data_IF_991165552004
#
_entry.id   IF_991165552004
#
_cell.length_a   1.000
_cell.length_b   1.000
_cell.length_c   1.000
_cell.angle_alpha   90.00
_cell.angle_beta   90.00
_cell.angle_gamma   90.00
#
_symmetry.space_group_name_H-M   'P 1'
#
loop_
_entity.id
_entity.type
_entity.pdbx_description
1 polymer ?
#
# COMPACT_ATOMS: atom_id res chain seq x y z
N UNK A 1 27.88 10.70 -14.49
CA UNK A 1 27.76 9.91 -13.32
C UNK A 1 27.14 8.74 -14.15
N UNK A 2 27.82 7.50 -13.49
CA UNK A 2 27.62 6.26 -14.28
C UNK A 2 26.43 5.79 -13.57
N UNK A 3 25.62 5.47 -13.95
CA UNK A 3 24.63 4.62 -13.37
C UNK A 3 25.42 2.99 -12.82
N UNK A 4 26.12 2.91 -13.79
CA UNK A 4 26.13 1.10 -13.66
C UNK A 4 27.39 1.03 -12.68
N UNK A 5 28.57 2.46 -12.34
CA UNK A 5 29.36 2.35 -11.13
C UNK A 5 28.72 2.69 -9.73
N UNK A 6 27.60 3.96 -9.80
CA UNK A 6 27.18 4.46 -8.92
C UNK A 6 26.09 4.32 -8.54
N UNK A 7 25.09 2.96 -8.42
CA UNK A 7 23.72 2.31 -8.46
C UNK A 7 23.40 2.25 -6.84
N UNK A 8 24.49 2.55 -6.38
CA UNK A 8 24.15 2.64 -4.68
C UNK A 8 23.96 3.97 -4.44
N UNK A 9 24.26 4.57 -4.75
CA UNK A 9 24.10 6.61 -4.24
C UNK A 9 22.40 6.65 -5.00
N UNK A 10 22.21 6.11 -6.05
CA UNK A 10 20.59 6.63 -6.28
C UNK A 10 19.29 6.28 -4.97
N UNK A 11 19.06 7.25 -5.07
CA UNK A 11 17.75 6.69 -4.21
C UNK A 11 16.65 6.29 -4.86
N UNK A 12 15.35 5.70 -4.07
CA UNK A 12 14.35 5.07 -4.50
C UNK A 12 13.73 5.82 -5.54
N UNK A 13 13.58 7.43 -5.07
CA UNK A 13 13.44 8.40 -5.87
C UNK A 13 13.84 8.67 -7.41
N UNK A 14 14.93 8.51 -6.85
CA UNK A 14 16.03 8.59 -8.43
C UNK A 14 15.97 7.70 -9.14
N UNK A 15 15.65 6.34 -8.76
CA UNK A 15 15.36 5.57 -9.59
C UNK A 15 14.05 5.46 -10.43
N UNK A 16 13.16 6.14 -9.29
CA UNK A 16 12.02 5.91 -9.95
C UNK A 16 11.91 6.86 -11.50
N UNK A 17 12.13 8.33 -11.00
CA UNK A 17 12.27 9.48 -11.96
C UNK A 17 13.15 8.81 -13.41
N UNK A 18 14.58 8.43 -13.40
CA UNK A 18 15.13 7.65 -14.31
C UNK A 18 14.05 6.61 -14.70
N UNK A 19 13.50 5.56 -14.51
CA UNK A 19 12.68 4.68 -14.77
C UNK A 19 11.64 5.39 -15.64
N UNK A 20 10.73 6.05 -15.25
CA UNK A 20 9.61 6.86 -15.73
C UNK A 20 9.90 7.91 -17.12
N UNK A 21 11.26 8.63 -16.89
CA UNK A 21 11.27 9.57 -17.50
C UNK A 21 12.38 9.59 -18.66
N UNK A 22 13.51 8.76 -18.33
CA UNK A 22 14.89 8.82 -18.66
C UNK A 22 14.78 7.80 -19.59
N UNK A 23 14.68 6.68 -18.90
CA UNK A 23 14.61 5.14 -19.22
C UNK A 23 13.56 4.89 -20.87
N UNK A 24 12.86 5.24 -20.69
CA UNK A 24 11.63 5.50 -22.75
C UNK A 24 12.81 5.82 -23.73
N UNK A 25 13.60 7.33 -23.68
CA UNK A 25 14.29 7.68 -24.79
C UNK A 25 15.52 7.27 -24.78
N UNK A 26 16.40 6.80 -23.55
CA UNK A 26 17.23 6.35 -23.59
C UNK A 26 17.97 4.67 -24.21
N UNK A 27 16.57 4.34 -23.75
CA UNK A 27 17.19 2.80 -23.96
C UNK A 27 15.90 2.21 -25.68
N UNK A 28 15.79 3.22 -26.08
CA UNK A 28 15.08 3.32 -27.51
C UNK A 28 16.83 3.00 -28.42
N UNK A 29 15.77 2.09 -29.08
CA UNK A 29 16.94 1.45 -30.37
C UNK A 29 18.16 1.23 -29.52
N UNK A 30 18.38 0.66 -28.23
CA UNK A 30 19.39 -0.15 -27.80
C UNK A 30 18.74 -1.53 -27.08
N UNK A 31 17.74 -1.10 -26.35
CA UNK A 31 17.38 -3.04 -26.28
C UNK A 31 16.31 -3.40 -27.22
N UNK A 32 16.56 -4.63 -27.37
CA UNK A 32 15.80 -5.58 -28.59
C UNK A 32 14.58 -5.31 -27.99
N UNK A 33 13.64 -4.83 -29.21
CA UNK A 33 12.07 -4.45 -29.32
C UNK A 33 11.49 -5.22 -28.36
N UNK A 34 11.11 -6.20 -27.61
CA UNK A 34 10.37 -7.27 -26.88
C UNK A 34 10.87 -6.75 -25.68
N UNK A 35 12.14 -6.40 -25.24
CA UNK A 35 12.68 -6.18 -23.60
C UNK A 35 12.14 -4.65 -23.65
N UNK A 36 12.73 -3.76 -24.42
CA UNK A 36 11.86 -2.56 -24.86
C UNK A 36 10.43 -2.14 -24.51
N UNK A 37 9.61 -2.87 -25.57
CA UNK A 37 8.08 -2.61 -25.02
C UNK A 37 8.03 -3.32 -23.45
N UNK A 38 8.51 -4.30 -23.32
CA UNK A 38 8.26 -4.54 -21.30
C UNK A 38 8.96 -3.82 -20.56
N UNK A 39 9.70 -2.92 -20.81
CA UNK A 39 9.88 -2.19 -20.08
C UNK A 39 9.10 -0.84 -20.30
N UNK A 40 8.97 -0.62 -21.31
CA UNK A 40 8.07 0.52 -21.57
C UNK A 40 6.23 0.34 -20.69
N UNK A 41 6.14 -1.12 -20.36
CA UNK A 41 4.71 -1.57 -19.92
C UNK A 41 5.22 -1.04 -18.40
N UNK A 42 6.31 -1.55 -17.68
CA UNK A 42 6.76 -1.35 -16.81
C UNK A 42 6.38 0.25 -16.17
N UNK A 43 6.83 0.79 -17.09
CA UNK A 43 6.62 2.52 -16.82
C UNK A 43 5.32 2.90 -17.27
N UNK A 44 4.36 2.03 -17.96
CA UNK A 44 2.94 2.86 -17.78
C UNK A 44 2.56 2.39 -16.66
N UNK A 45 2.44 1.10 -16.11
CA UNK A 45 2.15 0.25 -15.01
C UNK A 45 2.34 1.14 -13.99
N UNK A 46 3.85 1.88 -13.55
CA UNK A 46 4.40 3.09 -11.85
C UNK A 46 3.26 3.92 -12.09
N UNK A 47 3.61 4.26 -13.51
CA UNK A 47 2.79 5.78 -13.33
C UNK A 47 1.36 5.46 -13.17
N UNK A 48 0.44 4.83 -13.58
CA UNK A 48 -0.91 4.41 -12.98
C UNK A 48 -0.94 4.11 -11.73
N UNK A 49 0.02 3.45 -10.89
CA UNK A 49 -0.16 2.85 -9.84
C UNK A 49 0.59 4.22 -8.45
N UNK A 50 0.87 5.30 -9.33
CA UNK A 50 1.21 6.64 -8.67
C UNK A 50 -0.06 7.93 -8.61
N UNK A 51 -1.28 7.46 -9.36
CA UNK A 51 -2.39 8.04 -8.79
C UNK A 51 -2.66 8.38 -8.25
N UNK A 52 -3.28 9.66 -7.36
CA UNK A 52 -4.05 9.88 -5.99
C UNK A 52 -5.33 9.47 -6.09
N UNK A 53 -6.09 9.14 -7.02
CA UNK A 53 -7.49 8.51 -6.84
C UNK A 53 -7.34 7.09 -7.71
N UNK A 54 -8.11 6.37 -7.20
CA UNK A 54 -8.71 5.27 -7.93
C UNK A 54 -10.04 4.49 -7.62
N UNK A 55 -10.78 4.14 -9.05
CA UNK A 55 -12.19 3.13 -8.63
C UNK A 55 -11.40 1.52 -8.05
N UNK A 56 -12.45 0.89 -7.72
CA UNK A 56 -11.97 -0.53 -7.14
C UNK A 56 -11.99 -1.33 -8.51
N UNK A 57 -12.48 -0.98 -9.70
CA UNK A 57 -12.21 -1.65 -10.90
C UNK A 57 -11.05 -1.37 -11.66
N UNK A 58 -10.77 -0.11 -11.86
CA UNK A 58 -9.63 0.13 -12.34
C UNK A 58 -7.99 -0.62 -10.85
N UNK A 59 -8.26 -0.43 -9.88
CA UNK A 59 -7.46 -1.27 -8.81
C UNK A 59 -7.06 -2.78 -9.16
N UNK A 60 -8.18 -3.48 -9.58
CA UNK A 60 -8.89 -4.57 -10.18
C UNK A 60 -7.77 -5.00 -11.45
N UNK A 61 -8.13 -4.29 -12.22
CA UNK A 61 -7.49 -4.37 -13.50
C UNK A 61 -5.91 -4.23 -13.62
N UNK A 62 -5.49 -3.08 -12.59
CA UNK A 62 -4.19 -3.07 -12.58
C UNK A 62 -3.55 -3.98 -11.86
N UNK A 63 -4.26 -4.66 -10.96
CA UNK A 63 -3.91 -5.94 -10.50
C UNK A 63 -3.48 -7.00 -11.11
N UNK A 64 -4.26 -7.75 -11.89
CA UNK A 64 -3.79 -8.35 -13.23
C UNK A 64 -3.15 -8.21 -14.05
N UNK A 65 -2.92 -6.59 -14.43
CA UNK A 65 -1.79 -6.17 -15.66
C UNK A 65 -0.32 -6.63 -14.40
N UNK A 66 -0.63 -6.31 -13.58
CA UNK A 66 1.06 -6.16 -11.92
C UNK A 66 0.84 -7.62 -12.98
N UNK A 67 0.23 -8.43 -12.46
CA UNK A 67 0.58 -9.72 -12.84
C UNK A 67 0.69 -10.51 -14.14
N UNK A 68 0.28 -10.59 -14.74
CA UNK A 68 0.76 -10.20 -16.24
C UNK A 68 2.12 -9.88 -17.00
N UNK A 69 2.35 -8.65 -16.32
CA UNK A 69 3.91 -8.24 -16.78
C UNK A 69 4.82 -9.46 -15.61
N UNK A 70 4.43 -9.74 -14.36
CA UNK A 70 5.11 -10.63 -14.11
C UNK A 70 5.62 -11.50 -14.22
N UNK A 71 4.40 -12.29 -15.08
CA UNK A 71 4.56 -13.58 -16.18
C UNK A 71 5.15 -13.20 -17.35
N UNK A 72 4.96 -12.19 -18.06
CA UNK A 72 6.33 -11.69 -19.51
C UNK A 72 7.77 -11.70 -18.50
N UNK A 73 7.66 -11.18 -17.60
CA UNK A 73 9.55 -11.15 -16.99
C UNK A 73 9.37 -12.48 -17.21
N UNK A 74 9.26 -13.07 -16.03
CA UNK A 74 9.79 -14.81 -15.72
C UNK A 74 9.84 -15.15 -17.05
N UNK A 75 9.02 -15.56 -18.43
CA UNK A 75 9.12 -15.75 -19.76
C UNK A 75 10.80 -15.02 -20.81
N UNK A 76 10.56 -13.79 -20.13
CA UNK A 76 11.63 -12.82 -21.09
C UNK A 76 12.72 -13.05 -20.28
N UNK A 77 13.43 -13.11 -19.09
CA UNK A 77 14.36 -13.05 -18.90
C UNK A 77 14.80 -13.96 -17.30
N UNK A 78 13.66 -14.47 -16.94
CA UNK A 78 14.07 -15.84 -16.08
C UNK A 78 14.10 -17.16 -17.35
N UNK A 79 13.33 -17.13 -18.21
CA UNK A 79 13.14 -18.56 -18.82
C UNK A 79 13.21 -19.56 -18.40
N UNK A 80 11.98 -19.94 -17.22
CA UNK A 80 11.86 -20.91 -16.53
C UNK A 80 13.33 -21.93 -16.51
N UNK A 81 14.43 -20.56 -16.35
CA UNK A 81 15.88 -21.66 -16.26
C UNK A 81 16.27 -21.60 -14.64
N UNK A 82 16.50 -23.27 -14.24
CA UNK A 82 17.10 -22.66 -13.08
C UNK A 82 18.49 -21.70 -12.56
N UNK A 83 19.04 -22.28 -13.52
CA UNK A 83 20.67 -21.27 -13.85
C UNK A 83 20.46 -19.98 -13.73
N UNK A 84 19.54 -18.93 -13.48
CA UNK A 84 19.03 -17.33 -13.71
C UNK A 84 17.80 -17.65 -13.03
N UNK A 85 17.85 -18.21 -11.72
CA UNK A 85 17.53 -17.98 -10.09
C UNK A 85 17.81 -16.43 -10.05
N UNK A 86 19.11 -15.65 -10.50
CA UNK A 86 19.30 -14.41 -10.09
C UNK A 86 18.69 -13.35 -10.54
N UNK A 87 17.95 -13.87 -11.84
CA UNK A 87 16.91 -12.88 -12.35
C UNK A 87 15.53 -13.45 -11.89
N UNK A 88 15.04 -14.15 -10.73
CA UNK A 88 13.89 -13.71 -10.32
C UNK A 88 14.41 -13.23 -8.65
N UNK A 89 14.74 -12.22 -8.87
CA UNK A 89 14.88 -11.13 -7.67
C UNK A 89 13.28 -10.61 -6.62
N UNK A 90 13.39 -10.97 -5.36
CA UNK A 90 12.28 -10.69 -4.63
C UNK A 90 11.59 -9.57 -4.78
N UNK A 91 12.28 -8.65 -5.23
CA UNK A 91 11.88 -6.93 -6.06
C UNK A 91 10.73 -7.21 -6.77
N UNK A 92 10.61 -8.26 -7.86
CA UNK A 92 10.13 -8.59 -8.77
C UNK A 92 8.76 -9.32 -8.31
N UNK A 93 9.04 -9.86 -7.29
CA UNK A 93 7.64 -10.70 -6.30
C UNK A 93 6.87 -9.86 -5.70
N UNK A 94 7.63 -8.65 -5.49
CA UNK A 94 7.02 -7.56 -4.52
C UNK A 94 6.38 -6.71 -5.76
N UNK A 95 6.49 -7.06 -6.64
CA UNK A 95 5.12 -6.59 -7.73
C UNK A 95 3.70 -6.35 -7.70
N UNK A 96 3.64 -7.97 -7.38
CA UNK A 96 2.35 -8.33 -7.40
C UNK A 96 1.54 -8.13 -5.94
N UNK A 97 2.11 -7.37 -5.37
CA UNK A 97 1.51 -6.90 -3.63
C UNK A 97 1.48 -5.90 -4.16
N UNK A 98 1.98 -5.14 -4.60
CA UNK A 98 1.66 -3.28 -4.88
C UNK A 98 0.01 -2.81 -4.61
N UNK A 99 -0.60 -3.47 -5.42
CA UNK A 99 -1.96 -3.10 -5.38
C UNK A 99 -2.22 -3.29 -4.39
N UNK A 100 -2.54 -4.48 -3.29
CA UNK A 100 -2.90 -5.26 -2.01
C UNK A 100 -2.66 -3.75 -1.29
N UNK A 101 -1.57 -3.46 -1.33
CA UNK A 101 -0.85 -2.52 -0.70
C UNK A 101 -1.54 -0.73 -0.77
N UNK A 102 -2.33 -0.73 -1.92
CA UNK A 102 -2.61 0.37 -2.13
C UNK A 102 -4.45 0.28 -1.82
N UNK A 103 -4.62 -1.03 -1.56
CA UNK A 103 -6.02 -1.53 -1.15
C UNK A 103 -6.13 -1.47 0.23
N UNK A 104 -5.23 -1.28 1.07
CA UNK A 104 -5.13 -1.42 2.44
C UNK A 104 -4.48 -0.32 2.90
N UNK A 105 -3.69 -0.02 2.51
CA UNK A 105 -2.49 1.59 3.28
C UNK A 105 -3.11 3.16 2.25
N UNK A 106 -3.79 2.71 1.10
CA UNK A 106 -4.07 3.65 0.45
C UNK A 106 -3.31 4.03 -0.61
N UNK A 107 -3.70 4.88 -1.79
CA UNK A 107 -2.51 5.42 -2.95
C UNK A 107 -0.90 5.67 -2.46
N UNK A 108 0.31 5.11 -3.26
CA UNK A 108 1.55 4.87 -3.01
C UNK A 108 1.64 6.91 -2.36
N UNK A 109 1.11 7.63 -3.67
CA UNK A 109 1.92 8.68 -3.82
C UNK A 109 1.07 9.39 -2.22
N UNK A 110 0.20 8.88 -1.58
CA UNK A 110 -0.41 10.00 -0.13
C UNK A 110 0.29 9.28 0.99
N UNK A 111 1.33 8.38 0.84
CA UNK A 111 2.44 8.07 2.12
C UNK A 111 3.12 9.61 2.22
N UNK A 112 3.29 10.32 2.94
CA UNK A 112 3.18 11.50 3.24
C UNK A 112 5.21 11.68 3.53
N UNK A 113 5.75 10.81 3.62
CA UNK A 113 6.86 10.68 4.01
C UNK A 113 8.31 10.18 2.89
N UNK A 114 7.98 8.85 2.41
CA UNK A 114 8.25 8.02 1.63
C UNK A 114 8.00 7.67 0.77
N UNK A 115 7.09 7.09 0.46
CA UNK A 115 6.03 6.13 0.11
C UNK A 115 6.49 4.86 -0.59
N UNK A 116 7.99 5.07 -1.38
CA UNK A 116 8.60 3.92 -1.76
C UNK A 116 10.19 3.03 -0.30
N UNK A 117 10.27 3.98 0.85
CA UNK A 117 11.05 3.78 1.64
C UNK A 117 9.94 2.90 2.89
N UNK A 118 9.27 3.30 2.81
CA UNK A 118 7.76 2.61 3.11
C UNK A 118 7.43 1.35 2.68
N UNK A 119 7.54 1.27 1.20
CA UNK A 119 7.11 -0.11 0.87
C UNK A 119 7.89 -0.89 0.87
N UNK A 120 9.25 -0.79 0.44
CA UNK A 120 10.70 -1.33 0.44
C UNK A 120 10.53 -1.68 1.72
N UNK A 121 10.37 -0.88 3.06
CA UNK A 121 10.68 -1.25 4.52
C UNK A 121 9.80 -2.55 4.82
N UNK A 122 8.80 -2.75 4.40
CA UNK A 122 6.82 -3.69 4.21
C UNK A 122 7.77 -4.80 3.75
N UNK A 123 8.16 -4.68 2.52
CA UNK A 123 8.42 -5.78 1.78
C UNK A 123 9.71 -6.61 2.45
N UNK A 124 10.41 -5.77 3.35
CA UNK A 124 11.57 -6.35 3.78
C UNK A 124 11.26 -7.31 5.19
N UNK A 125 10.08 -6.85 5.37
CA UNK A 125 9.61 -6.72 6.82
C UNK A 125 8.79 -8.39 6.54
N UNK A 126 8.18 -8.06 5.46
CA UNK A 126 7.25 -10.15 4.93
C UNK A 126 8.17 -11.01 4.85
N UNK A 127 9.47 -10.36 4.44
CA UNK A 127 10.31 -11.03 3.51
C UNK A 127 11.35 -11.74 4.57
N UNK A 128 11.85 -11.28 5.54
CA UNK A 128 12.44 -11.17 7.01
C UNK A 128 11.54 -12.81 7.87
N UNK A 129 9.82 -12.24 7.63
CA UNK A 129 8.95 -13.01 8.44
C UNK A 129 9.01 -14.43 7.32
N UNK A 130 9.26 -14.52 6.13
CA UNK A 130 9.17 -15.59 5.49
C UNK A 130 10.34 -16.34 6.09
N UNK A 131 11.30 -15.81 5.64
CA UNK A 131 12.66 -16.18 6.09
C UNK A 131 12.98 -17.11 7.32
N UNK A 132 11.95 -16.54 8.25
CA UNK A 132 11.80 -17.08 9.96
C UNK A 132 10.99 -18.21 9.65
N UNK A 133 9.84 -18.09 9.06
CA UNK A 133 9.22 -18.81 9.02
C UNK A 133 9.80 -20.70 8.72
N UNK A 134 10.84 -20.35 7.51
CA UNK A 134 11.21 -21.01 6.88
C UNK A 134 11.96 -21.80 7.38
N UNK A 135 13.38 -21.45 7.67
CA UNK A 135 14.60 -21.50 8.26
C UNK A 135 14.23 -22.27 9.87
N UNK A 136 13.21 -22.54 10.57
CA UNK A 136 12.66 -22.84 12.07
C UNK A 136 11.66 -23.31 11.58
N UNK A 137 11.11 -23.96 10.57
CA UNK A 137 9.43 -24.22 10.40
C UNK A 137 8.84 -24.29 11.05
N UNK A 138 7.87 -22.14 11.06
CA UNK A 138 7.76 -21.92 11.84
C UNK A 138 6.31 -21.66 11.69
N UNK A 139 5.94 -22.54 10.41
CA UNK A 139 4.75 -22.08 9.55
C UNK A 139 3.33 -22.13 10.68
N UNK A 140 3.07 -23.06 10.83
CA UNK A 140 2.29 -23.70 11.57
C UNK A 140 2.11 -22.57 12.75
N UNK A 141 3.28 -22.38 13.60
CA UNK A 141 3.36 -21.51 14.81
C UNK A 141 3.11 -20.20 14.69
N UNK A 142 3.75 -19.49 13.91
CA UNK A 142 3.64 -18.34 13.40
C UNK A 142 2.44 -17.58 12.44
N UNK A 143 1.86 -18.91 11.96
CA UNK A 143 0.64 -18.75 11.16
C UNK A 143 -0.41 -19.25 12.51
N UNK A 144 -0.64 -19.83 13.35
CA UNK A 144 -1.58 -19.55 14.54
C UNK A 144 -1.46 -18.32 14.83
N UNK A 145 -0.37 -17.56 15.49
CA UNK A 145 -0.26 -16.16 15.62
C UNK A 145 -0.58 -15.02 14.66
N UNK A 146 -0.68 -15.28 13.54
CA UNK A 146 -1.30 -14.68 12.37
C UNK A 146 -3.11 -14.88 12.22
N UNK A 147 -3.10 -15.92 12.66
CA UNK A 147 -4.35 -16.70 12.94
C UNK A 147 -5.45 -15.98 13.91
N UNK A 148 -5.53 -14.86 13.34
CA UNK A 148 -6.51 -13.68 14.14
C UNK A 148 -7.13 -14.44 14.98
N UNK A 149 -7.03 -13.91 16.14
CA UNK A 149 -8.28 -14.23 17.02
C UNK A 149 -9.71 -14.22 16.68
N UNK A 150 -10.72 -14.94 16.84
CA UNK A 150 -12.08 -14.21 15.89
C UNK A 150 -12.83 -13.09 16.52
N UNK A 151 -13.25 -12.35 15.30
CA UNK A 151 -13.38 -11.01 15.28
C UNK A 151 -14.05 -10.65 16.95
N UNK A 152 -13.72 -10.08 17.83
CA UNK A 152 -14.17 -10.14 19.12
C UNK A 152 -15.44 -9.04 18.82
N UNK A 153 -16.49 -9.52 19.46
CA UNK A 153 -18.04 -8.68 19.10
C UNK A 153 -17.65 -7.22 18.80
N UNK A 154 -17.39 -6.95 17.30
CA UNK A 154 -17.01 -5.56 16.62
C UNK A 154 -18.31 -5.08 15.99
N UNK A 155 -18.42 -3.34 15.94
CA UNK A 155 -19.83 -2.91 15.60
C UNK A 155 -19.45 -2.90 13.77
N UNK A 156 -20.22 -3.44 13.74
CA UNK A 156 -20.71 -3.63 11.86
C UNK A 156 -21.40 -2.49 11.34
N UNK A 157 -20.74 -1.94 10.05
CA UNK A 157 -21.48 -0.70 9.41
C UNK A 157 -22.23 -1.55 8.32
N UNK A 158 -23.41 -1.37 7.91
CA UNK A 158 -24.30 -1.47 7.10
C UNK A 158 -23.63 -1.21 5.71
N UNK A 159 -23.16 0.03 5.49
CA UNK A 159 -22.45 0.63 4.38
C UNK A 159 -20.98 0.17 3.92
N UNK A 160 -20.58 -0.46 4.82
CA UNK A 160 -19.27 -1.04 4.51
C UNK A 160 -19.38 -2.90 5.50
N UNK A 161 -19.47 -3.28 4.87
CA UNK A 161 -20.22 -4.86 5.45
C UNK A 161 -19.02 -5.74 5.27
N UNK A 162 -17.52 -5.37 4.87
CA UNK A 162 -16.23 -5.82 5.24
C UNK A 162 -15.55 -5.07 6.33
N UNK A 163 -16.02 -4.13 6.75
CA UNK A 163 -15.33 -3.82 7.86
C UNK A 163 -15.88 -3.82 9.31
N UNK A 164 -14.99 -4.61 10.49
CA UNK A 164 -15.41 -4.67 11.73
C UNK A 164 -14.73 -4.02 12.64
N UNK A 165 -15.38 -2.67 13.43
CA UNK A 165 -14.99 -1.74 13.87
C UNK A 165 -14.65 -2.15 15.47
N UNK A 166 -13.52 -2.35 15.82
CA UNK A 166 -13.47 -2.89 16.98
C UNK A 166 -13.53 -2.06 18.27
N UNK A 167 -13.97 -2.67 19.20
CA UNK A 167 -13.95 -1.94 20.28
C UNK A 167 -12.87 -1.44 21.26
N UNK A 168 -12.43 0.39 20.91
CA UNK A 168 -12.24 0.89 21.60
C UNK A 168 -13.01 2.34 21.91
N UNK A 169 -14.44 2.27 21.57
CA UNK A 169 -15.12 3.59 21.55
C UNK A 169 -14.46 4.43 22.35
N UNK A 170 -14.17 5.21 22.45
CA UNK A 170 -14.09 7.13 22.61
C UNK A 170 -15.09 8.42 21.84
N UNK A 171 -16.21 8.97 22.89
CA UNK A 171 -16.73 9.88 22.07
C UNK A 171 -15.73 10.81 21.96
N UNK A 172 -15.78 11.95 21.22
CA UNK A 172 -14.51 12.83 20.79
C UNK A 172 -15.65 13.90 20.63
N UNK A 173 -15.41 15.04 20.95
CA UNK A 173 -16.07 16.52 20.69
C UNK A 173 -14.64 17.10 19.55
N UNK A 174 -15.58 16.79 18.35
CA UNK A 174 -14.77 17.70 17.56
C UNK A 174 -13.68 18.84 17.39
N UNK A 175 -12.47 18.72 17.57
CA UNK A 175 -11.98 20.10 17.81
C UNK A 175 -12.04 21.47 16.57
N UNK A 176 -12.23 22.57 16.74
CA UNK A 176 -12.74 23.55 15.83
C UNK A 176 -12.14 23.04 14.33
N UNK A 177 -10.84 22.45 14.51
CA UNK A 177 -10.21 22.58 12.90
C UNK A 177 -10.54 21.13 12.53
N UNK A 178 -10.34 20.37 13.04
CA UNK A 178 -10.84 19.11 12.30
C UNK A 178 -12.41 19.30 12.32
N UNK A 179 -13.46 19.58 12.56
CA UNK A 179 -14.52 20.28 11.91
C UNK A 179 -15.09 20.86 10.78
N UNK A 180 -13.86 21.70 10.71
CA UNK A 180 -13.63 22.42 9.70
C UNK A 180 -13.29 21.68 8.38
N UNK A 181 -12.07 21.14 8.35
CA UNK A 181 -11.86 19.92 7.73
C UNK A 181 -12.54 19.14 6.92
N UNK A 182 -13.28 18.24 8.03
CA UNK A 182 -14.94 17.28 7.99
C UNK A 182 -15.36 17.87 6.99
N UNK A 183 -16.22 19.38 7.27
CA UNK A 183 -16.95 19.50 6.66
C UNK A 183 -16.47 19.86 5.29
N UNK A 184 -15.06 20.68 4.76
CA UNK A 184 -14.80 20.63 3.92
C UNK A 184 -14.73 19.45 2.67
N UNK A 185 -14.35 18.86 3.29
CA UNK A 185 -14.20 17.36 2.88
C UNK A 185 -15.30 16.71 2.12
N UNK A 186 -16.49 16.81 2.71
CA UNK A 186 -17.70 16.02 2.86
C UNK A 186 -18.30 16.98 1.77
N UNK A 187 -18.19 18.89 1.67
CA UNK A 187 -18.82 19.80 0.53
C UNK A 187 -18.28 19.42 -0.61
N UNK A 188 -16.95 19.16 -0.61
CA UNK A 188 -16.17 18.41 -1.90
C UNK A 188 -16.37 17.21 -2.42
N UNK A 189 -16.80 16.32 -1.54
CA UNK A 189 -17.06 14.73 -2.30
C UNK A 189 -18.39 14.82 -2.71
N UNK A 190 -19.56 15.57 -1.55
CA UNK A 190 -20.75 15.46 -1.95
C UNK A 190 -21.18 16.95 -3.06
N UNK A 191 -20.37 17.25 -3.77
CA UNK A 191 -20.62 18.49 -4.10
C UNK A 191 -21.78 19.98 -3.97
N UNK A 192 -21.58 20.00 -2.49
CA UNK A 192 -22.61 20.59 -1.88
C UNK A 192 -21.87 21.35 -1.12
N UNK A 193 -22.96 23.00 -0.63
CA UNK A 193 -22.67 23.77 0.13
C UNK A 193 -22.00 23.34 1.59
N UNK A 194 -20.46 24.09 1.95
CA UNK A 194 -20.10 23.98 3.33
C UNK A 194 -21.32 24.15 4.47
N UNK A 195 -21.95 24.97 4.07
CA UNK A 195 -23.01 25.80 5.22
C UNK A 195 -24.10 24.41 5.25
N UNK A 196 -24.33 24.19 4.46
CA UNK A 196 -25.44 23.00 4.40
C UNK A 196 -24.71 21.26 5.43
N UNK A 197 -23.60 21.30 4.81
CA UNK A 197 -22.75 20.10 5.38
C UNK A 197 -22.63 20.39 7.18
N UNK A 198 -22.56 21.84 7.36
CA UNK A 198 -22.30 22.45 8.53
C UNK A 198 -23.31 22.13 9.76
N UNK A 199 -24.51 22.11 9.37
CA UNK A 199 -25.72 21.89 9.85
C UNK A 199 -25.84 20.17 9.87
N UNK A 200 -25.66 19.31 9.23
CA UNK A 200 -25.44 17.92 9.49
C UNK A 200 -24.60 17.44 10.34
N UNK A 201 -23.35 17.91 10.27
CA UNK A 201 -21.76 17.36 11.02
C UNK A 201 -22.23 17.32 12.89
N UNK A 202 -22.43 16.33 13.31
CA UNK A 202 -22.40 16.82 14.61
C UNK A 202 -21.24 17.12 15.85
N UNK A 203 -21.48 17.75 16.62
CA UNK A 203 -19.98 18.23 17.26
C UNK A 203 -19.30 17.16 18.12
N UNK A 204 -20.06 16.05 18.31
CA UNK A 204 -19.61 14.99 18.96
C UNK A 204 -19.92 13.74 18.08
N UNK A 205 -18.48 12.86 17.97
CA UNK A 205 -18.48 11.51 17.36
C UNK A 205 -17.80 10.32 18.33
N UNK A 206 -18.55 9.31 17.64
CA UNK A 206 -18.08 7.90 18.22
C UNK A 206 -16.31 7.83 17.44
N UNK A 207 -15.30 7.52 17.88
CA UNK A 207 -14.25 7.30 17.53
C UNK A 207 -13.81 5.59 17.61
N UNK A 208 -13.24 5.15 16.59
CA UNK A 208 -12.81 3.79 16.77
C UNK A 208 -11.32 3.79 16.39
N UNK A 209 -10.51 3.82 17.27
CA UNK A 209 -8.95 3.06 16.99
C UNK A 209 -8.34 1.93 16.17
N UNK A 210 -9.24 0.67 16.21
CA UNK A 210 -9.36 -0.46 15.45
C UNK A 210 -9.92 -0.56 14.27
N UNK A 211 -9.64 -1.17 13.24
CA UNK A 211 -10.77 -1.09 12.30
C UNK A 211 -9.94 -3.13 12.22
N UNK A 212 -10.93 -4.10 11.80
CA UNK A 212 -10.86 -5.39 11.59
C UNK A 212 -11.51 -5.95 10.18
N UNK A 213 -10.61 -6.33 9.02
CA UNK A 213 -11.41 -6.60 7.77
C UNK A 213 -12.29 -8.06 8.36
N UNK A 214 -13.00 -8.26 7.40
CA UNK A 214 -14.15 -9.39 7.69
C UNK A 214 -13.46 -10.64 6.94
N UNK A 215 -13.77 -12.08 7.88
CA UNK A 215 -12.59 -13.15 7.08
C UNK A 215 -11.43 -13.41 7.89
N UNK A 216 -10.98 -12.35 8.43
CA UNK A 216 -9.75 -12.95 9.52
C UNK A 216 -8.56 -11.92 8.83
N UNK A 217 -8.84 -10.66 8.20
CA UNK A 217 -7.98 -10.34 7.26
C UNK A 217 -7.67 -8.95 8.57
N UNK A 218 -6.03 -8.44 7.96
CA UNK A 218 -5.76 -7.35 8.77
C UNK A 218 -6.49 -6.64 9.84
N UNK A 219 -5.36 -6.65 10.87
CA UNK A 219 -5.86 -5.52 11.97
C UNK A 219 -5.51 -4.06 11.69
N UNK A 220 -6.40 -2.95 11.14
CA UNK A 220 -5.81 -1.68 11.21
C UNK A 220 -5.71 -0.56 12.40
N UNK A 221 -4.47 -0.09 12.70
CA UNK A 221 -4.86 0.96 13.75
C UNK A 221 -4.32 1.87 13.41
N UNK A 222 -5.46 3.30 14.06
CA UNK A 222 -5.03 4.64 13.73
C UNK A 222 -3.90 4.80 14.40
N UNK A 223 -2.86 5.53 13.57
CA UNK A 223 -1.51 6.40 14.13
C UNK A 223 -1.72 7.10 15.30
N UNK A 224 -3.11 7.93 15.21
CA UNK A 224 -2.83 8.89 16.74
C UNK A 224 -3.49 8.04 18.20
N UNK A 225 -3.80 6.40 18.16
CA UNK A 225 -4.42 5.72 19.31
C UNK A 225 -3.12 4.87 19.27
N UNK A 226 -1.57 4.99 18.54
CA UNK A 226 -1.21 4.09 18.99
C UNK A 226 0.68 4.62 19.84
N UNK A 227 -0.25 5.57 20.14
CA UNK A 227 1.10 6.25 21.15
C UNK A 227 0.46 6.00 22.97
N UNK A 228 1.38 5.24 23.70
CA UNK A 228 1.14 5.38 24.59
C UNK A 228 0.70 6.91 25.13
N UNK A 229 0.07 7.42 26.20
CA UNK A 229 0.37 8.47 26.90
C UNK A 229 1.51 8.05 28.10
N UNK A 230 2.33 8.33 28.10
CA UNK A 230 3.43 8.48 29.07
C UNK A 230 2.99 9.66 29.74
N UNK A 231 2.00 8.92 30.78
CA UNK A 231 1.67 9.87 32.27
C UNK A 231 3.27 9.52 33.11
N UNK A 232 3.75 10.67 32.87
CA UNK A 232 4.79 10.68 34.02
C UNK A 232 3.94 10.86 35.18
N UNK A 233 3.53 10.50 36.07
CA UNK A 233 2.89 11.04 37.61
C UNK A 233 4.72 10.99 38.09
N UNK A 234 4.57 12.08 38.70
CA UNK A 234 5.89 12.86 40.14
C UNK A 234 5.39 12.03 40.89
#
# INVERSE_FOLDING_TARGET
MNIAEDRSHFTAEAWLVWTTLLAPELLQGRLETRFYNHTLQLVDLIRRTMSFDYTYEELRELRNRWAEWVQNYERYYYCYDEERLSACPLTIHALLHIIDGIFDAGPVAASRLFPYASLNRHILALEQIAVIKTRYNLYQRLDRLKAMRPPSHGFRLPAYPHAILLPARKKIKLEAHLFRCVVAHLATRFDTSANQIRTLVPQEMDSWARVQQDGGGDLMRAAKASKPQTTIAG
#
